data_IF_786578238653
#
_entry.id   IF_786578238653
#
_cell.length_a   1.000
_cell.length_b   1.000
_cell.length_c   1.000
_cell.angle_alpha   90.00
_cell.angle_beta   90.00
_cell.angle_gamma   90.00
#
_symmetry.space_group_name_H-M   'P 1'
#
loop_
_entity.id
_entity.type
_entity.pdbx_description
1 polymer ?
#
# COMPACT_ATOMS: atom_id res chain seq x y z
N UNK A 1 -14.66 -11.51 13.26
CA UNK A 1 -13.93 -10.77 12.93
C UNK A 1 -13.74 -9.98 12.63
N UNK A 2 -12.80 -9.39 12.57
CA UNK A 2 -12.02 -8.45 13.02
C UNK A 2 -11.66 -8.28 11.40
N UNK A 3 -12.38 -7.43 11.04
CA UNK A 3 -12.34 -7.09 9.91
C UNK A 3 -11.13 -5.90 9.88
N UNK A 4 -10.78 -5.31 11.21
CA UNK A 4 -9.49 -4.53 11.08
C UNK A 4 -8.55 -5.02 10.86
N UNK A 5 -8.20 -5.77 10.42
CA UNK A 5 -6.63 -6.84 10.29
C UNK A 5 -6.24 -6.02 9.26
N UNK A 6 -5.42 -4.90 9.55
CA UNK A 6 -4.71 -4.48 8.27
C UNK A 6 -3.52 -5.52 8.16
N UNK A 7 -3.15 -6.13 8.91
CA UNK A 7 -2.01 -7.09 8.70
C UNK A 7 -0.30 -6.05 7.68
N UNK A 8 0.21 -6.89 7.67
CA UNK A 8 1.47 -6.46 6.45
C UNK A 8 1.33 -6.68 5.37
N UNK A 9 -0.19 -6.56 4.62
CA UNK A 9 -0.18 -7.37 3.43
C UNK A 9 -0.98 -6.09 3.05
N UNK A 10 -0.85 -5.33 1.83
CA UNK A 10 -2.07 -4.68 0.99
C UNK A 10 -2.21 -5.54 -0.23
N UNK A 11 -3.54 -5.53 -0.61
CA UNK A 11 -3.94 -6.47 -1.90
C UNK A 11 -2.47 -7.36 -2.32
N UNK A 12 -1.94 -8.15 -1.61
CA UNK A 12 -1.00 -9.05 -2.24
C UNK A 12 0.58 -8.90 -2.03
N UNK A 13 1.00 -7.64 -1.19
CA UNK A 13 1.97 -7.36 -1.60
C UNK A 13 2.35 -6.60 0.04
N UNK A 14 3.39 -7.62 0.37
CA UNK A 14 3.91 -7.59 1.52
C UNK A 14 4.66 -6.15 2.24
N UNK A 15 4.12 -5.21 2.30
CA UNK A 15 4.43 -3.52 2.35
C UNK A 15 4.96 -3.44 4.10
N UNK A 16 4.19 -4.29 4.71
CA UNK A 16 4.68 -3.58 6.10
C UNK A 16 3.32 -3.36 7.03
N UNK A 17 2.93 -3.59 8.34
CA UNK A 17 1.74 -2.96 8.65
C UNK A 17 1.89 -1.28 9.01
N UNK A 18 2.88 -0.50 9.06
CA UNK A 18 2.93 0.83 9.24
C UNK A 18 2.34 1.41 7.47
N UNK A 19 2.50 0.73 6.78
CA UNK A 19 2.49 1.21 5.43
C UNK A 19 0.98 0.48 4.42
N UNK A 20 0.65 -0.53 4.80
CA UNK A 20 -0.79 -1.01 5.10
C UNK A 20 -1.64 -0.09 5.41
N UNK A 21 -1.53 0.09 6.97
CA UNK A 21 -2.41 0.96 7.49
C UNK A 21 -2.53 2.40 7.45
N UNK A 22 -1.61 2.94 6.27
CA UNK A 22 -1.22 4.53 6.26
C UNK A 22 -2.24 4.15 4.71
N UNK A 23 -2.17 3.52 3.97
CA UNK A 23 -2.95 3.04 2.54
C UNK A 23 -4.73 3.01 3.00
N UNK A 24 -4.86 2.28 4.06
CA UNK A 24 -6.18 1.95 4.15
C UNK A 24 -7.15 3.46 5.02
N UNK A 25 -6.25 3.64 5.52
CA UNK A 25 -6.84 4.95 6.32
C UNK A 25 -6.89 5.95 4.97
N UNK A 26 -5.89 5.81 4.35
CA UNK A 26 -6.27 6.82 3.13
C UNK A 26 -7.49 6.85 1.85
N UNK A 27 -7.99 5.42 2.39
CA UNK A 27 -9.07 5.07 1.19
C UNK A 27 -8.48 4.17 0.22
N UNK A 28 -7.66 3.45 0.19
CA UNK A 28 -7.44 2.92 -0.75
C UNK A 28 -7.12 1.05 -0.10
N UNK A 29 -7.78 0.26 -1.06
CA UNK A 29 -7.91 -0.93 -0.99
C UNK A 29 -7.29 -1.69 -1.55
N UNK A 30 -6.78 -1.49 -2.95
CA UNK A 30 -6.42 -2.18 -3.58
C UNK A 30 -5.19 -1.70 -4.75
N UNK A 31 -4.20 -2.15 -5.18
CA UNK A 31 -3.36 -1.56 -6.09
C UNK A 31 -3.98 -0.75 -7.07
N UNK A 32 -4.71 -0.93 -7.68
CA UNK A 32 -5.33 -0.25 -8.80
C UNK A 32 -5.96 0.89 -8.23
N UNK A 33 -6.29 1.09 -7.05
CA UNK A 33 -7.06 2.12 -6.41
C UNK A 33 -5.76 3.47 -6.40
N UNK A 34 -4.34 3.13 -6.32
CA UNK A 34 -3.43 3.97 -6.11
C UNK A 34 -3.16 4.79 -7.12
N UNK A 35 -2.81 6.61 -6.50
CA UNK A 35 -2.48 6.99 -7.88
C UNK A 35 -1.47 6.63 -8.89
N UNK A 36 -1.97 7.66 -10.16
CA UNK A 36 -0.77 6.62 -11.15
C UNK A 36 0.90 7.11 -10.41
N UNK A 37 1.35 8.30 -9.84
CA UNK A 37 2.53 8.35 -9.12
C UNK A 37 2.26 7.94 -7.72
N UNK A 38 3.29 6.81 -7.70
CA UNK A 38 3.40 6.42 -6.31
C UNK A 38 4.10 6.84 -5.52
N UNK A 39 5.25 8.42 -6.09
CA UNK A 39 5.55 9.05 -5.00
C UNK A 39 4.61 9.50 -4.38
N UNK A 40 3.54 10.14 -4.31
CA UNK A 40 2.62 10.99 -3.61
C UNK A 40 1.98 10.01 -2.28
N UNK A 41 2.39 8.66 -2.21
CA UNK A 41 2.42 8.33 -1.02
C UNK A 41 2.94 8.29 -0.29
N UNK A 42 4.18 9.12 -0.51
CA UNK A 42 5.32 9.14 0.34
C UNK A 42 4.99 10.24 1.93
N UNK A 43 3.84 11.14 1.03
CA UNK A 43 3.40 11.58 2.52
C UNK A 43 2.64 11.28 3.34
N UNK A 44 2.11 9.97 3.38
CA UNK A 44 1.39 9.34 3.92
C UNK A 44 2.65 8.69 5.43
N UNK A 45 2.08 9.28 6.71
CA UNK A 45 2.71 8.26 7.62
C UNK A 45 3.04 7.02 7.55
N UNK A 46 4.18 6.38 7.49
CA UNK A 46 4.32 4.78 7.49
C UNK A 46 4.54 4.30 6.19
N UNK A 47 4.31 4.96 4.97
CA UNK A 47 4.95 4.67 3.32
C UNK A 47 6.01 5.11 3.27
N UNK A 48 6.98 4.10 3.54
CA UNK A 48 8.47 4.67 2.91
C UNK A 48 8.85 4.00 1.43
N UNK A 49 10.15 4.42 1.58
CA UNK A 49 10.22 4.08 -0.11
C UNK A 49 10.75 2.71 -0.69
N UNK A 50 10.62 1.87 0.48
CA UNK A 50 10.76 0.40 0.26
C UNK A 50 9.61 0.28 -0.02
N UNK A 51 8.26 0.75 1.13
CA UNK A 51 6.65 0.00 -0.09
C UNK A 51 6.34 0.60 -1.13
N UNK A 52 7.20 1.92 -1.56
CA UNK A 52 6.79 2.28 -2.75
C UNK A 52 7.11 1.62 -3.58
N UNK A 53 8.93 1.57 -3.55
CA UNK A 53 8.97 0.08 -4.37
C UNK A 53 8.49 -1.26 -5.11
N UNK A 54 8.30 -1.51 -3.77
CA UNK A 54 7.66 -2.98 -3.58
C UNK A 54 6.25 -2.92 -4.59
N UNK A 55 5.39 -1.66 -3.89
CA UNK A 55 3.83 -1.70 -4.88
C UNK A 55 4.37 -1.38 -6.60
N UNK A 56 5.13 -0.79 -6.83
CA UNK A 56 5.10 -0.45 -7.88
C UNK A 56 5.94 -1.44 -8.87
N UNK A 57 6.76 -2.92 -8.21
CA UNK A 57 7.21 -3.97 -9.17
C UNK A 57 5.53 -4.16 -8.59
N UNK A 58 4.50 -4.31 -7.87
CA UNK A 58 3.79 -5.41 -7.95
C UNK A 58 2.38 -4.71 -8.99
N UNK A 59 2.67 -3.15 -9.28
CA UNK A 59 1.59 -2.81 -10.11
C UNK A 59 2.42 -3.52 -11.76
N UNK A 60 3.80 -3.31 -11.90
CA UNK A 60 3.69 -3.55 -12.79
C UNK A 60 3.54 -5.20 -13.35
N UNK A 61 3.81 -6.15 -12.49
CA UNK A 61 3.61 -7.62 -12.50
C UNK A 61 2.47 -7.85 -12.48
N UNK A 62 1.20 -7.14 -11.36
CA UNK A 62 0.12 -8.02 -11.67
C UNK A 62 -0.93 -7.64 -13.17
N UNK A 63 -0.66 -7.05 -13.73
CA UNK A 63 -1.37 -6.62 -15.04
C UNK A 63 -2.28 -7.66 -14.77
#
# INVERSE_FOLDING_TARGET
MTTEDRGPVFDGVRIGRPATGALIDAGYRTIGELPERLDELRELHGVGPRAIHLLAQARQTGR
#
